data_IF_287406167202
#
_entry.id   IF_287406167202
#
_cell.length_a   1.000
_cell.length_b   1.000
_cell.length_c   1.000
_cell.angle_alpha   90.00
_cell.angle_beta   90.00
_cell.angle_gamma   90.00
#
_symmetry.space_group_name_H-M   'P 1'
#
loop_
_entity.id
_entity.type
_entity.pdbx_description
1 polymer ?
#
# COMPACT_ATOMS: atom_id res chain seq x y z
N UNK A 1 -45.20 42.26 -12.35
CA UNK A 1 -45.02 41.01 -12.99
C UNK A 1 -43.20 40.95 -14.05
N UNK A 2 -42.54 41.50 -12.76
CA UNK A 2 -41.31 41.91 -13.39
C UNK A 2 -40.20 40.59 -12.48
N UNK A 3 -40.60 40.34 -11.42
CA UNK A 3 -39.35 39.24 -10.72
C UNK A 3 -39.75 37.87 -11.02
N UNK A 4 -40.70 36.68 -11.45
CA UNK A 4 -41.01 36.13 -12.08
C UNK A 4 -40.32 35.98 -13.53
N UNK A 5 -40.01 36.86 -14.39
CA UNK A 5 -39.45 36.63 -15.83
C UNK A 5 -38.01 36.66 -15.11
N UNK A 6 -37.28 37.47 -14.14
CA UNK A 6 -36.16 37.43 -13.77
C UNK A 6 -35.69 35.91 -13.24
N UNK A 7 -36.34 35.39 -12.51
CA UNK A 7 -36.51 34.06 -12.20
C UNK A 7 -36.63 32.51 -13.26
N UNK A 8 -37.55 33.46 -14.19
CA UNK A 8 -36.94 32.17 -15.16
C UNK A 8 -36.05 31.89 -16.38
N UNK A 9 -35.73 33.40 -16.17
CA UNK A 9 -33.97 33.67 -16.84
C UNK A 9 -32.70 32.83 -16.38
N UNK A 10 -32.96 33.17 -14.94
CA UNK A 10 -32.18 32.94 -14.13
C UNK A 10 -31.60 31.16 -14.18
N UNK A 11 -32.80 30.31 -14.05
CA UNK A 11 -32.77 28.60 -13.97
C UNK A 11 -31.97 28.20 -14.93
N UNK A 12 -31.74 28.40 -16.20
CA UNK A 12 -31.20 28.11 -17.39
C UNK A 12 -29.83 27.97 -17.14
N UNK A 13 -29.68 29.85 -16.47
CA UNK A 13 -28.37 29.90 -15.97
C UNK A 13 -27.59 29.44 -15.08
N UNK A 14 -28.30 29.03 -13.91
CA UNK A 14 -27.82 28.51 -13.08
C UNK A 14 -27.61 26.91 -13.01
N UNK A 15 -28.04 26.34 -14.35
CA UNK A 15 -27.58 24.97 -14.85
C UNK A 15 -26.40 24.75 -15.72
N UNK A 16 -26.00 25.97 -16.02
CA UNK A 16 -24.63 25.88 -16.59
C UNK A 16 -23.81 26.41 -15.76
N UNK A 17 -23.68 26.88 -15.15
CA UNK A 17 -23.25 27.54 -14.00
C UNK A 17 -22.50 26.32 -13.38
N UNK A 18 -23.49 25.29 -12.71
CA UNK A 18 -23.03 24.26 -11.84
C UNK A 18 -22.46 23.15 -12.63
N UNK A 19 -22.70 22.70 -14.43
CA UNK A 19 -22.03 21.95 -15.00
C UNK A 19 -20.79 22.63 -14.86
N UNK A 20 -20.53 23.66 -15.29
CA UNK A 20 -18.64 24.50 -15.53
C UNK A 20 -18.41 24.13 -13.89
N UNK A 21 -19.15 24.48 -12.85
CA UNK A 21 -18.54 24.49 -11.68
C UNK A 21 -17.70 22.84 -11.38
N UNK A 22 -18.33 22.01 -11.62
CA UNK A 22 -18.88 20.61 -11.37
C UNK A 22 -17.18 20.18 -12.23
N UNK A 23 -17.51 20.82 -13.67
CA UNK A 23 -16.05 20.31 -14.51
C UNK A 23 -14.67 20.89 -14.00
N UNK A 24 -15.20 21.83 -13.54
CA UNK A 24 -13.75 22.77 -12.98
C UNK A 24 -13.05 22.09 -11.83
N UNK A 25 -14.48 21.28 -10.70
CA UNK A 25 -13.72 20.67 -9.49
C UNK A 25 -13.21 19.39 -10.22
N UNK A 26 -13.80 18.81 -11.18
CA UNK A 26 -13.50 17.54 -11.64
C UNK A 26 -11.78 17.58 -12.20
N UNK A 27 -11.80 18.76 -12.64
CA UNK A 27 -10.04 18.97 -13.12
C UNK A 27 -8.74 19.40 -12.32
N UNK A 28 -9.56 20.22 -10.97
CA UNK A 28 -8.72 20.50 -9.97
C UNK A 28 -8.45 19.43 -9.14
N UNK A 29 -9.21 17.86 -9.21
CA UNK A 29 -8.77 16.73 -8.40
C UNK A 29 -7.86 16.39 -9.25
N UNK A 30 -7.77 16.36 -10.67
CA UNK A 30 -6.77 15.94 -10.85
C UNK A 30 -5.51 16.63 -11.17
N UNK A 31 -5.45 17.30 -10.80
CA UNK A 31 -4.05 18.13 -10.54
C UNK A 31 -3.65 18.01 -9.49
N UNK A 32 -4.62 17.84 -8.12
CA UNK A 32 -3.75 16.67 -7.34
C UNK A 32 -3.21 15.46 -7.25
N UNK A 33 -3.75 14.95 -7.83
CA UNK A 33 -3.69 13.47 -7.50
C UNK A 33 -2.72 13.47 -8.89
N UNK A 34 -2.07 14.22 -9.65
CA UNK A 34 -0.96 13.88 -10.48
C UNK A 34 -0.13 14.85 -9.63
N UNK A 35 0.03 15.64 -8.72
CA UNK A 35 1.15 16.26 -8.05
C UNK A 35 1.73 15.01 -7.24
N UNK A 36 1.08 14.17 -6.70
CA UNK A 36 1.21 12.85 -5.66
C UNK A 36 2.32 11.91 -6.69
N UNK A 37 1.67 12.48 -8.28
CA UNK A 37 2.49 10.97 -8.87
C UNK A 37 3.95 11.70 -9.49
N UNK A 38 3.84 12.91 -9.62
CA UNK A 38 5.14 13.65 -10.33
C UNK A 38 6.29 13.52 -9.66
N UNK A 39 6.44 13.40 -8.53
CA UNK A 39 7.54 12.65 -7.12
C UNK A 39 7.37 12.05 -6.16
N UNK A 40 6.21 12.33 -4.94
CA UNK A 40 6.01 11.80 -4.18
C UNK A 40 5.67 10.00 -4.01
N UNK A 41 5.23 9.75 -5.35
CA UNK A 41 4.66 8.19 -5.55
C UNK A 41 5.86 7.43 -5.95
N UNK A 42 6.54 8.32 -6.98
CA UNK A 42 7.79 7.43 -7.36
C UNK A 42 8.92 7.53 -6.61
N UNK A 43 9.09 8.62 -5.65
CA UNK A 43 10.00 8.33 -4.56
C UNK A 43 9.30 7.27 -3.62
N UNK A 44 8.41 7.40 -3.50
CA UNK A 44 7.99 6.03 -2.67
C UNK A 44 8.19 4.64 -2.86
N UNK A 45 8.06 4.70 -4.48
CA UNK A 45 8.03 3.69 -4.74
C UNK A 45 9.43 3.08 -5.25
N UNK A 46 10.39 3.72 -5.41
CA UNK A 46 11.82 3.10 -5.52
C UNK A 46 12.54 3.39 -4.33
N UNK A 47 11.71 3.93 -3.08
CA UNK A 47 12.34 3.82 -1.59
C UNK A 47 11.71 2.31 -1.37
N UNK A 48 10.55 2.16 -1.59
CA UNK A 48 9.78 0.65 -1.25
C UNK A 48 10.19 -0.21 -2.31
N UNK A 49 10.80 -0.38 -3.08
CA UNK A 49 11.70 -1.02 -4.12
C UNK A 49 12.85 -1.73 -3.22
N UNK A 50 13.35 -0.50 -3.11
CA UNK A 50 14.71 -0.79 -2.38
C UNK A 50 15.03 -1.28 -0.87
N UNK A 51 14.00 -0.99 -0.30
CA UNK A 51 13.73 -1.98 0.75
C UNK A 51 13.08 -3.46 0.89
N UNK A 52 12.51 -3.18 -0.01
CA UNK A 52 11.75 -4.94 -0.44
C UNK A 52 13.52 -5.68 -0.98
N UNK A 53 14.29 -5.10 -1.76
CA UNK A 53 15.45 -5.61 -2.81
C UNK A 53 16.00 -5.74 -1.36
N UNK A 54 16.47 -4.99 -0.73
CA UNK A 54 17.21 -5.40 1.26
C UNK A 54 16.85 -6.27 1.75
N UNK A 55 15.63 -6.55 2.13
CA UNK A 55 14.41 -7.27 2.85
C UNK A 55 14.63 -8.71 2.58
N UNK A 56 14.67 -8.70 0.72
CA UNK A 56 14.50 -10.24 0.03
C UNK A 56 15.86 -11.10 0.27
N UNK A 57 16.87 -10.10 0.74
CA UNK A 57 18.49 -11.00 0.96
C UNK A 57 18.80 -10.86 2.29
N UNK A 58 18.34 -9.89 3.05
CA UNK A 58 18.40 -9.38 4.76
C UNK A 58 17.50 -10.91 5.52
N UNK A 59 16.10 -10.87 5.47
CA UNK A 59 15.17 -11.86 5.89
C UNK A 59 15.59 -13.61 5.72
N UNK A 60 16.71 -14.10 4.79
CA UNK A 60 16.49 -15.62 4.66
C UNK A 60 17.55 -15.33 5.72
N UNK A 61 18.83 -14.66 5.43
CA UNK A 61 19.93 -14.54 6.59
C UNK A 61 19.71 -14.52 7.84
N UNK A 62 18.78 -13.87 8.41
CA UNK A 62 17.99 -13.42 9.50
C UNK A 62 17.42 -14.96 9.89
N UNK A 63 16.76 -15.13 9.23
CA UNK A 63 15.99 -16.70 10.11
C UNK A 63 16.68 -17.88 9.62
N UNK A 64 18.10 -18.04 9.15
CA UNK A 64 18.80 -18.78 9.54
C UNK A 64 19.98 -18.82 10.71
N UNK A 65 20.08 -17.90 11.08
CA UNK A 65 20.79 -16.78 12.18
C UNK A 65 19.77 -17.50 13.77
N UNK A 66 18.45 -17.26 13.25
CA UNK A 66 17.75 -17.23 14.42
C UNK A 66 17.42 -18.41 14.71
N UNK A 67 16.98 -19.46 13.24
CA UNK A 67 17.23 -20.94 13.60
C UNK A 67 18.70 -21.93 14.11
N UNK A 68 19.26 -21.28 13.59
CA UNK A 68 20.82 -21.87 14.54
C UNK A 68 20.48 -21.39 16.11
N UNK A 69 20.15 -20.36 16.07
CA UNK A 69 20.37 -19.96 17.82
C UNK A 69 19.00 -20.90 18.55
N UNK A 70 18.20 -20.71 17.66
CA UNK A 70 16.79 -21.64 18.24
C UNK A 70 17.19 -23.25 18.72
N UNK A 71 18.11 -23.73 17.69
CA UNK A 71 18.91 -25.07 17.68
C UNK A 71 19.49 -25.13 19.03
N UNK A 72 20.46 -24.22 19.01
CA UNK A 72 21.36 -24.38 20.37
C UNK A 72 20.00 -23.57 21.51
N UNK A 73 19.07 -23.43 22.13
CA UNK A 73 18.78 -23.23 22.90
C UNK A 73 17.71 -23.97 23.34
N UNK A 74 17.38 -25.19 22.49
CA UNK A 74 16.44 -26.17 22.56
C UNK A 74 17.47 -27.32 22.97
N UNK A 75 18.49 -27.65 22.70
CA UNK A 75 19.52 -28.11 22.58
C UNK A 75 20.03 -28.15 24.03
N UNK A 76 19.90 -26.58 24.51
CA UNK A 76 19.98 -26.31 26.25
C UNK A 76 19.14 -26.43 27.20
N UNK A 77 17.52 -26.98 26.44
CA UNK A 77 16.72 -27.27 26.79
C UNK A 77 15.90 -25.78 27.84
N UNK A 78 16.62 -24.47 27.54
CA UNK A 78 16.15 -23.25 27.52
C UNK A 78 14.99 -23.32 27.04
N UNK A 79 14.62 -23.41 25.67
CA UNK A 79 13.52 -23.34 24.85
C UNK A 79 12.60 -24.36 24.58
N UNK A 80 11.21 -24.64 24.40
CA UNK A 80 10.65 -25.74 24.65
C UNK A 80 10.28 -26.01 22.76
N UNK A 81 10.31 -27.56 22.48
CA UNK A 81 10.26 -27.70 21.16
C UNK A 81 8.96 -27.13 20.61
N UNK A 82 7.62 -26.68 21.57
CA UNK A 82 7.03 -26.04 21.00
C UNK A 82 6.69 -25.01 20.45
N UNK A 83 7.72 -23.85 21.21
CA UNK A 83 7.71 -22.63 20.71
C UNK A 83 9.06 -22.62 19.43
N UNK A 84 9.35 -23.43 19.33
CA UNK A 84 10.65 -23.92 18.20
C UNK A 84 10.15 -24.06 16.92
N UNK A 85 9.00 -24.90 16.61
CA UNK A 85 8.06 -25.56 15.88
C UNK A 85 6.93 -24.09 15.37
N UNK A 86 6.34 -23.37 16.54
CA UNK A 86 5.73 -22.60 16.33
C UNK A 86 6.10 -21.16 15.02
N UNK A 87 7.61 -20.69 15.72
CA UNK A 87 8.37 -20.25 14.95
C UNK A 87 8.74 -20.70 13.57
N UNK A 88 9.33 -21.91 13.16
CA UNK A 88 9.66 -22.60 12.48
C UNK A 88 8.27 -22.28 11.14
N UNK A 89 7.07 -22.83 11.72
CA UNK A 89 6.37 -23.14 11.22
C UNK A 89 5.54 -21.24 10.62
N UNK A 90 5.64 -20.09 11.67
CA UNK A 90 6.14 -18.89 11.01
C UNK A 90 7.01 -18.34 9.82
N UNK A 91 8.46 -18.81 9.84
CA UNK A 91 8.66 -18.47 8.75
C UNK A 91 8.36 -19.67 7.38
N UNK A 92 8.45 -20.69 7.55
CA UNK A 92 7.59 -21.86 6.66
C UNK A 92 6.43 -20.95 5.37
N UNK A 93 5.36 -20.68 6.65
CA UNK A 93 4.65 -19.62 6.07
C UNK A 93 4.74 -18.54 5.71
N UNK A 94 5.65 -17.63 6.24
CA UNK A 94 6.13 -16.50 5.48
C UNK A 94 6.63 -16.32 4.10
N UNK A 95 7.44 -17.25 3.47
CA UNK A 95 8.07 -17.74 2.61
C UNK A 95 6.89 -18.30 1.73
N UNK A 96 5.92 -19.44 1.86
CA UNK A 96 5.18 -19.42 1.12
C UNK A 96 4.23 -18.29 0.90
N UNK A 97 4.07 -17.50 1.54
CA UNK A 97 2.90 -16.19 1.38
C UNK A 97 3.71 -15.04 0.24
N UNK A 98 4.87 -15.34 0.39
CA UNK A 98 5.97 -14.18 -0.20
C UNK A 98 5.95 -15.11 -2.23
N UNK A 99 5.76 -16.38 -2.25
CA UNK A 99 5.36 -17.30 -3.43
C UNK A 99 3.70 -17.18 -3.98
N UNK A 100 3.30 -17.09 -3.25
CA UNK A 100 1.32 -17.09 -3.01
C UNK A 100 1.56 -15.51 -3.87
N UNK A 101 2.11 -14.27 -3.31
CA UNK A 101 1.83 -13.64 -3.80
C UNK A 101 2.20 -12.70 -4.86
N UNK A 102 3.69 -13.67 -5.02
CA UNK A 102 4.39 -13.45 -6.72
C UNK A 102 3.71 -14.06 -7.69
N UNK A 103 3.25 -15.52 -7.70
CA UNK A 103 2.34 -16.32 -9.05
C UNK A 103 0.26 -15.08 -8.52
N UNK A 104 0.01 -14.49 -7.60
CA UNK A 104 -1.05 -13.86 -7.95
C UNK A 104 -0.66 -12.65 -8.81
N UNK A 105 0.09 -12.03 -8.44
CA UNK A 105 0.70 -10.60 -9.20
C UNK A 105 1.18 -10.75 -11.08
N UNK A 106 1.38 -12.24 -11.12
CA UNK A 106 1.99 -12.83 -12.41
C UNK A 106 0.70 -12.52 -13.15
#
# INVERSE_FOLDING_TARGET
MSLLKQLSIAAPVLRIINKLATAWLLIGIHQVALAQSIGGLSRAQSTLQTLKDNLDVILPIAAIIIGVIIFVLYSAEVMRKDDAIRWGIGVLLAGSAAELVMLLWK
#
